data_IF_091697110715
#
_entry.id   IF_091697110715
#
_cell.length_a   1.000
_cell.length_b   1.000
_cell.length_c   1.000
_cell.angle_alpha   90.00
_cell.angle_beta   90.00
_cell.angle_gamma   90.00
#
_symmetry.space_group_name_H-M   'P 1'
#
loop_
_entity.id
_entity.type
_entity.pdbx_description
1 polymer ?
#
# COMPACT_ATOMS: atom_id res chain seq x y z
N UNK A 1 -5.87 6.04 11.76
CA UNK A 1 -5.64 4.35 11.25
C UNK A 1 -5.85 3.14 11.41
N UNK A 2 -6.23 2.78 10.53
CA UNK A 2 -6.30 1.00 10.67
C UNK A 2 -5.21 0.11 10.29
N UNK A 3 -5.92 -1.09 11.08
CA UNK A 3 -4.55 -1.67 11.46
C UNK A 3 -4.19 -3.11 10.61
N UNK A 4 -3.36 -3.22 9.75
CA UNK A 4 -2.91 -3.76 8.40
C UNK A 4 -2.62 -5.56 8.54
N UNK A 5 -3.45 -6.64 9.40
CA UNK A 5 -3.14 -7.80 9.56
C UNK A 5 -2.51 -8.84 8.35
N UNK A 6 -1.34 -9.39 9.22
CA UNK A 6 -0.43 -9.71 8.14
C UNK A 6 -1.37 -11.08 8.14
N UNK A 7 -1.26 -11.90 7.03
CA UNK A 7 -1.39 -13.10 6.46
C UNK A 7 -0.88 -13.17 5.35
N UNK A 8 0.80 -13.63 5.36
CA UNK A 8 1.65 -13.42 4.30
C UNK A 8 1.47 -14.87 3.64
N UNK A 9 2.15 -15.14 2.46
CA UNK A 9 2.16 -15.76 1.05
C UNK A 9 3.67 -16.73 1.77
N UNK A 10 3.58 -18.07 1.91
CA UNK A 10 4.73 -18.74 2.19
C UNK A 10 5.73 -18.37 1.20
N UNK A 11 6.95 -18.57 1.81
CA UNK A 11 8.08 -18.00 0.69
C UNK A 11 8.34 -19.20 -0.13
N UNK A 12 7.97 -20.64 0.09
CA UNK A 12 8.15 -21.27 -0.83
C UNK A 12 7.36 -20.62 -2.37
N UNK A 13 5.94 -20.42 -2.11
CA UNK A 13 5.45 -19.78 -3.28
C UNK A 13 5.43 -18.48 -3.86
N UNK A 14 6.94 -17.71 -3.17
CA UNK A 14 6.92 -16.63 -3.98
C UNK A 14 7.04 -16.72 -5.40
N UNK A 15 7.28 -17.84 -6.03
CA UNK A 15 7.86 -18.00 -7.56
C UNK A 15 6.82 -18.07 -8.38
N UNK A 16 5.49 -18.08 -7.50
CA UNK A 16 3.82 -17.95 -8.29
C UNK A 16 3.34 -17.19 -8.19
N UNK A 17 3.86 -16.80 -6.64
CA UNK A 17 2.58 -15.50 -6.10
C UNK A 17 3.14 -13.73 -6.44
N UNK A 18 4.85 -14.24 -6.14
CA UNK A 18 5.06 -12.47 -6.03
C UNK A 18 6.41 -12.78 -6.38
N UNK A 19 7.09 -13.30 -7.91
CA UNK A 19 8.28 -13.84 -7.83
C UNK A 19 9.20 -12.34 -7.80
N UNK A 20 8.99 -11.47 -8.22
CA UNK A 20 10.05 -10.20 -8.34
C UNK A 20 9.78 -9.24 -7.44
N UNK A 21 10.88 -8.84 -6.96
CA UNK A 21 11.09 -7.43 -5.94
C UNK A 21 10.01 -6.08 -6.86
N UNK A 22 9.87 -5.08 -5.43
CA UNK A 22 9.00 -4.07 -6.18
C UNK A 22 9.62 -3.38 -5.32
N UNK A 23 9.55 -1.77 -5.75
CA UNK A 23 9.71 -0.46 -5.00
C UNK A 23 8.10 0.02 -5.53
N UNK A 24 7.48 -0.22 -4.70
CA UNK A 24 5.77 0.46 -5.09
C UNK A 24 6.14 2.15 -5.24
N UNK A 25 5.70 2.49 -6.73
CA UNK A 25 5.29 3.55 -7.08
C UNK A 25 3.48 3.92 -7.47
N UNK A 26 2.55 3.00 -7.62
CA UNK A 26 1.43 3.22 -7.63
C UNK A 26 0.27 2.29 -6.27
N UNK A 27 -0.58 2.51 -6.33
CA UNK A 27 -1.97 1.88 -5.30
C UNK A 27 -2.61 1.77 -6.95
N UNK A 28 -2.93 0.34 -6.76
CA UNK A 28 -4.59 0.00 -7.65
C UNK A 28 -5.45 -0.69 -6.98
N UNK A 29 -6.65 -0.03 -6.41
CA UNK A 29 -7.61 -0.29 -6.10
C UNK A 29 -8.86 -1.14 -6.93
N UNK A 30 -9.23 -2.51 -6.54
CA UNK A 30 -10.09 -2.99 -6.88
C UNK A 30 -11.25 -3.56 -6.20
N UNK A 31 -12.31 -4.24 -7.37
CA UNK A 31 -13.32 -4.72 -6.27
C UNK A 31 -13.47 -5.94 -6.78
N UNK A 32 -13.54 -7.13 -5.60
CA UNK A 32 -13.05 -8.34 -5.15
C UNK A 32 -14.51 -9.56 -6.68
N UNK A 33 -15.30 -8.41 -7.20
CA UNK A 33 -16.92 -9.51 -7.50
C UNK A 33 -17.09 -10.80 -7.27
N UNK A 34 -17.00 -10.17 -5.42
CA UNK A 34 -17.34 -11.46 -4.63
C UNK A 34 -17.89 -11.07 -3.29
N UNK A 35 -18.55 -11.81 -2.36
CA UNK A 35 -19.13 -11.50 -1.08
C UNK A 35 -18.32 -12.04 0.14
N UNK A 36 -17.29 -12.35 -0.15
CA UNK A 36 -16.47 -13.09 0.68
C UNK A 36 -16.01 -11.89 1.72
N UNK A 37 -15.15 -12.29 3.01
CA UNK A 37 -14.54 -11.30 3.85
C UNK A 37 -13.14 -11.43 3.34
N UNK A 38 -12.19 -10.28 3.93
CA UNK A 38 -11.24 -9.79 3.52
C UNK A 38 -10.19 -11.09 3.90
N UNK A 39 -10.08 -11.88 5.43
CA UNK A 39 -9.80 -13.03 5.86
C UNK A 39 -9.52 -13.82 4.63
N UNK A 40 -10.98 -14.55 3.55
CA UNK A 40 -11.02 -15.54 3.52
C UNK A 40 -10.67 -15.01 2.05
N UNK A 41 -10.45 -14.08 1.33
CA UNK A 41 -10.43 -13.37 -0.25
C UNK A 41 -8.76 -13.76 -0.03
N UNK A 42 -8.35 -13.31 0.94
CA UNK A 42 -6.10 -13.80 1.18
C UNK A 42 -6.09 -15.48 1.56
N UNK A 43 -6.91 -15.86 2.08
CA UNK A 43 -6.47 -16.95 2.64
C UNK A 43 -6.92 -18.03 1.62
N UNK A 44 -7.88 -17.75 0.67
CA UNK A 44 -7.75 -18.18 -0.58
C UNK A 44 -6.92 -17.96 -2.21
N UNK A 45 -6.28 -17.07 -1.74
CA UNK A 45 -5.22 -16.36 -2.85
C UNK A 45 -3.98 -17.06 -2.67
N UNK A 46 -3.40 -16.92 -1.48
CA UNK A 46 -2.18 -17.03 -0.82
C UNK A 46 -2.24 -19.13 -0.67
N UNK A 47 -3.35 -19.79 -0.84
CA UNK A 47 -3.65 -21.11 -0.58
C UNK A 47 -3.46 -21.79 -1.78
N UNK A 48 -3.58 -20.91 -2.83
CA UNK A 48 -3.72 -21.79 -4.37
C UNK A 48 -2.49 -21.72 -4.76
N UNK A 49 -2.29 -21.83 -6.31
CA UNK A 49 -1.24 -22.42 -7.05
C UNK A 49 -1.31 -21.33 -8.67
N UNK A 50 -2.08 -20.24 -8.56
CA UNK A 50 -2.09 -20.10 -9.60
C UNK A 50 -1.61 -18.94 -9.59
N UNK A 51 -1.37 -17.85 -11.21
CA UNK A 51 -0.34 -16.66 -10.88
C UNK A 51 -1.19 -15.67 -10.77
N UNK A 52 -1.97 -15.77 -10.02
CA UNK A 52 -3.15 -14.13 -9.63
C UNK A 52 -3.12 -14.33 -8.29
N UNK A 53 -2.44 -12.77 -7.91
CA UNK A 53 -2.87 -12.36 -6.50
C UNK A 53 -2.63 -10.98 -6.30
N UNK A 54 -2.63 -10.52 -5.07
CA UNK A 54 -2.69 -8.93 -4.90
C UNK A 54 -2.64 -8.38 -3.20
N UNK A 55 -2.26 -7.60 -2.78
CA UNK A 55 -1.18 -7.27 -1.53
C UNK A 55 -2.35 -7.34 -0.21
N UNK A 56 -3.58 -6.28 -0.74
CA UNK A 56 -3.89 -6.61 0.32
C UNK A 56 -5.67 -6.84 0.22
N UNK A 57 -6.67 -7.26 1.06
CA UNK A 57 -7.51 -7.35 0.78
C UNK A 57 -8.42 -6.60 2.17
N UNK A 58 -9.56 -5.92 1.70
CA UNK A 58 -10.26 -4.74 2.61
C UNK A 58 -11.68 -5.24 2.97
N UNK A 59 -12.23 -5.60 4.01
CA UNK A 59 -13.69 -5.69 4.48
C UNK A 59 -14.49 -4.73 5.50
N UNK A 60 -15.47 -4.84 5.77
CA UNK A 60 -16.17 -3.90 6.45
C UNK A 60 -15.76 -3.59 8.33
N UNK A 61 -14.47 -4.56 8.25
CA UNK A 61 -13.90 -4.81 9.87
C UNK A 61 -12.25 -4.76 9.94
N UNK A 62 -12.16 -5.31 8.56
CA UNK A 62 -10.76 -6.00 9.02
C UNK A 62 -9.67 -5.47 7.20
N UNK A 63 -8.57 -5.54 7.62
CA UNK A 63 -7.81 -5.24 6.13
C UNK A 63 -6.30 -6.21 6.59
N UNK A 64 -6.31 -6.83 5.42
CA UNK A 64 -5.51 -8.08 5.78
C UNK A 64 -4.50 -8.05 4.27
N UNK A 65 -3.00 -8.40 5.00
CA UNK A 65 -2.07 -8.28 3.62
C UNK A 65 -1.41 -9.91 3.55
N UNK A 66 -1.85 -10.05 2.20
CA UNK A 66 -1.35 -11.52 1.83
C UNK A 66 0.03 -11.29 1.03
N UNK A 67 0.38 -10.28 0.59
CA UNK A 67 1.92 -10.52 -0.60
C UNK A 67 2.66 -9.26 0.23
N UNK A 68 3.63 -9.26 0.61
CA UNK A 68 4.69 -8.32 1.50
C UNK A 68 4.80 -6.99 -0.62
N UNK A 69 5.16 -5.94 0.17
CA UNK A 69 5.10 -4.56 -0.44
C UNK A 69 5.77 -4.74 -1.07
N UNK A 70 7.65 -5.03 -0.79
CA UNK A 70 8.43 -4.85 -1.58
C UNK A 70 8.33 -6.03 -2.89
N UNK A 71 7.47 -6.81 -3.03
CA UNK A 71 7.30 -7.83 -4.28
C UNK A 71 6.40 -7.56 -4.64
N UNK A 72 6.16 -8.01 -6.23
CA UNK A 72 4.74 -7.79 -6.88
C UNK A 72 3.67 -8.46 -6.36
N UNK A 73 2.78 -8.16 -7.29
CA UNK A 73 1.66 -9.12 -7.19
C UNK A 73 0.86 -9.25 -8.99
N UNK A 74 -0.14 -10.13 -9.11
CA UNK A 74 -0.55 -10.97 -10.43
C UNK A 74 -2.29 -10.00 -10.62
N UNK A 75 -1.94 -8.83 -10.49
CA UNK A 75 -3.52 -8.43 -10.67
C UNK A 75 -4.05 -7.25 -11.36
N UNK A 76 -3.10 -7.34 -12.08
CA UNK A 76 -3.74 -5.59 -13.06
C UNK A 76 -3.92 -6.07 -14.70
N UNK A 77 -3.54 -7.45 -14.89
CA UNK A 77 -3.88 -8.17 -16.49
C UNK A 77 -2.87 -7.42 -17.62
N UNK A 78 -1.49 -6.70 -17.22
CA UNK A 78 -0.57 -6.25 -18.18
C UNK A 78 0.82 -6.86 -18.10
N UNK A 79 1.11 -8.61 -18.13
CA UNK A 79 1.61 -8.99 -17.84
C UNK A 79 2.85 -7.98 -16.83
N UNK A 80 4.35 -8.14 -17.25
CA UNK A 80 5.16 -7.13 -16.65
C UNK A 80 5.28 -5.88 -16.73
N UNK A 81 3.81 -5.08 -17.11
CA UNK A 81 3.62 -3.63 -17.09
C UNK A 81 4.04 -3.26 -15.95
N UNK A 82 3.99 -1.97 -15.64
CA UNK A 82 3.78 -0.96 -14.53
C UNK A 82 2.85 -1.46 -13.68
N UNK A 83 1.43 -1.85 -13.46
CA UNK A 83 0.09 -2.36 -12.70
C UNK A 83 1.12 -3.49 -12.06
N UNK A 84 1.01 -4.62 -12.65
CA UNK A 84 1.77 -5.51 -11.79
C UNK A 84 2.80 -5.39 -11.11
N UNK A 85 3.94 -4.76 -11.71
CA UNK A 85 5.30 -4.31 -11.24
C UNK A 85 5.92 -3.39 -10.56
N UNK A 86 4.66 -2.18 -10.14
CA UNK A 86 5.00 -0.90 -9.45
C UNK A 86 4.29 -0.97 -8.64
N UNK A 87 2.68 -1.60 -8.57
CA UNK A 87 1.74 -0.85 -7.92
C UNK A 87 1.38 -1.85 -6.68
N UNK A 88 0.84 -1.10 -5.88
CA UNK A 88 0.45 -2.03 -4.25
C UNK A 88 -0.77 -2.52 -4.98
N UNK A 89 -1.91 -3.75 -5.09
CA UNK A 89 -3.28 -4.13 -5.24
C UNK A 89 -4.12 -3.81 -4.13
N UNK A 90 -4.82 -3.31 -4.02
CA UNK A 90 -6.06 -2.98 -2.84
C UNK A 90 -6.97 -3.56 -3.17
N UNK A 91 -7.69 -4.66 -2.53
CA UNK A 91 -9.02 -5.41 -2.87
C UNK A 91 -10.16 -5.39 -2.35
N UNK A 92 -11.02 -4.15 -2.37
CA UNK A 92 -12.26 -4.39 -1.54
C UNK A 92 -13.50 -5.36 -1.79
N UNK A 93 -13.75 -5.78 -0.66
CA UNK A 93 -14.97 -6.84 -0.59
C UNK A 93 -16.10 -6.91 -0.77
N UNK A 94 -17.03 -7.88 -0.83
CA UNK A 94 -18.44 -7.86 -0.71
C UNK A 94 -18.96 -6.92 -2.23
N UNK A 95 -18.49 -6.61 -3.02
CA UNK A 95 -18.93 -5.57 -4.29
C UNK A 95 -19.61 -6.38 -4.73
N UNK A 96 -19.92 -7.56 -5.33
CA UNK A 96 -21.07 -8.73 -5.71
C UNK A 96 -22.23 -8.37 -5.41
N UNK A 97 -22.78 -8.37 -4.31
CA UNK A 97 -23.76 -8.37 -3.84
C UNK A 97 -23.98 -6.84 -3.20
N UNK A 98 -23.20 -6.22 -2.86
CA UNK A 98 -23.19 -4.18 -2.07
C UNK A 98 -23.75 -4.36 -1.22
N UNK A 99 -23.95 -3.25 -0.56
CA UNK A 99 -24.86 -3.21 0.35
C UNK A 99 -23.68 -2.21 1.61
N UNK A 100 -24.26 -2.22 2.65
CA UNK A 100 -23.56 -1.82 3.86
C UNK A 100 -22.26 -2.37 3.67
N UNK A 101 -21.84 -3.28 3.98
CA UNK A 101 -20.58 -4.47 4.14
C UNK A 101 -19.86 -3.81 3.21
N UNK A 102 -19.96 -3.71 1.63
CA UNK A 102 -19.51 -3.02 0.95
C UNK A 102 -19.14 -1.04 0.99
N UNK A 103 -20.25 -0.89 1.01
CA UNK A 103 -19.62 0.76 1.62
C UNK A 103 -18.99 0.89 2.46
N UNK A 104 -18.87 0.24 3.74
CA UNK A 104 -17.68 0.29 4.80
C UNK A 104 -16.91 -0.37 4.51
N UNK A 105 -16.53 -1.56 3.59
CA UNK A 105 -15.33 -1.91 3.44
C UNK A 105 -14.72 -1.03 2.31
N UNK A 106 -15.01 -0.35 1.46
CA UNK A 106 -15.02 1.10 0.74
C UNK A 106 -14.47 2.22 1.35
N UNK A 107 -15.07 2.38 2.59
CA UNK A 107 -14.59 3.51 3.91
C UNK A 107 -13.18 3.33 4.11
N UNK A 108 -13.19 1.74 4.50
CA UNK A 108 -12.05 1.49 5.37
C UNK A 108 -10.81 1.23 3.90
N UNK A 109 -11.12 0.72 2.69
CA UNK A 109 -9.92 1.31 1.42
C UNK A 109 -9.80 2.34 1.68
N UNK A 110 -10.38 3.50 1.54
CA UNK A 110 -9.87 4.95 1.77
C UNK A 110 -9.06 4.95 2.82
N UNK A 111 -9.17 4.71 4.02
CA UNK A 111 -8.20 4.81 4.51
C UNK A 111 -6.45 3.54 4.74
N UNK A 112 -6.98 2.33 4.12
CA UNK A 112 -6.01 1.52 3.77
C UNK A 112 -5.17 2.26 2.94
N UNK A 113 -5.74 3.17 1.66
CA UNK A 113 -4.75 3.76 0.57
C UNK A 113 -3.93 4.80 1.10
N UNK A 114 -4.49 5.73 1.71
CA UNK A 114 -4.46 6.77 2.40
C UNK A 114 -2.49 6.15 3.58
N UNK A 115 -3.17 5.49 4.13
CA UNK A 115 -1.85 4.72 4.84
C UNK A 115 -0.69 4.28 3.88
N UNK A 116 -1.17 3.34 2.84
CA UNK A 116 -0.04 3.13 1.96
C UNK A 116 0.26 4.45 1.11
N UNK A 117 -0.06 5.18 0.75
CA UNK A 117 0.41 6.55 -0.19
C UNK A 117 1.15 7.13 1.10
N UNK A 118 1.13 7.67 2.62
CA UNK A 118 2.22 7.99 3.33
C UNK A 118 3.36 6.80 3.44
N UNK A 119 3.24 5.66 3.98
CA UNK A 119 4.19 4.88 3.95
C UNK A 119 5.52 5.05 2.61
N UNK A 120 5.05 4.97 1.50
CA UNK A 120 5.71 4.32 0.43
C UNK A 120 5.88 5.91 -0.41
N UNK A 121 5.21 7.00 0.50
CA UNK A 121 5.12 8.37 -0.46
C UNK A 121 4.95 8.23 -2.13
N UNK A 122 3.78 7.42 -2.31
CA UNK A 122 2.81 7.80 -3.49
C UNK A 122 2.41 8.33 -3.62
N UNK A 123 1.54 9.71 -4.34
CA UNK A 123 1.02 10.91 -4.55
C UNK A 123 0.15 9.76 -5.35
N UNK A 124 -1.55 10.94 -4.46
CA UNK A 124 -2.45 10.47 -5.56
C UNK A 124 -2.87 10.75 -6.83
N UNK A 125 -1.83 11.20 -7.58
CA UNK A 125 -1.97 10.73 -9.23
C UNK A 125 -1.57 9.50 -9.32
N UNK A 126 -0.53 8.70 -8.49
CA UNK A 126 -0.82 7.15 -8.80
C UNK A 126 -1.67 6.15 -8.11
N UNK A 127 -2.48 6.85 -7.76
CA UNK A 127 -3.83 5.77 -7.01
C UNK A 127 -4.67 5.74 -8.07
N UNK A 128 -4.89 4.48 -8.99
CA UNK A 128 -5.37 4.73 -9.99
C UNK A 128 -6.15 3.21 -9.80
N UNK A 129 -7.36 3.07 -10.74
CA UNK A 129 -7.95 1.67 -10.83
C UNK A 129 -7.51 0.52 -11.60
N UNK A 130 -7.90 -0.42 -11.33
CA UNK A 130 -7.34 -1.85 -12.71
C UNK A 130 -7.61 -1.38 -13.96
N UNK A 131 -9.08 -0.74 -14.27
CA UNK A 131 -9.42 -0.26 -15.98
C UNK A 131 -8.24 0.90 -16.31
N UNK A 132 -7.33 1.15 -15.50
CA UNK A 132 -6.38 1.92 -16.06
C UNK A 132 -5.15 1.43 -16.88
N UNK A 133 -4.87 0.55 -16.29
CA UNK A 133 -4.24 -0.19 -16.81
C UNK A 133 -3.87 -1.40 -18.27
N UNK A 134 -5.58 -2.39 -18.18
CA UNK A 134 -5.58 -3.06 -18.72
C UNK A 134 -7.23 -3.04 -19.23
N UNK A 135 -7.43 -2.12 -19.01
CA UNK A 135 -9.34 -1.94 -19.58
C UNK A 135 -10.32 -2.65 -18.94
N UNK A 136 -9.76 -3.83 -18.30
CA UNK A 136 -10.95 -4.44 -17.26
C UNK A 136 -12.18 -3.60 -16.70
N UNK A 137 -13.31 -3.90 -16.69
CA UNK A 137 -13.90 -3.06 -16.41
C UNK A 137 -13.97 -3.61 -14.82
N UNK A 138 -12.74 -3.29 -13.79
CA UNK A 138 -12.77 -3.26 -12.41
C UNK A 138 -12.47 -1.74 -11.99
N UNK A 139 -12.67 -1.02 -10.70
CA UNK A 139 -13.57 -1.62 -9.90
C UNK A 139 -15.32 -1.73 -9.84
N UNK A 140 -15.84 -2.52 -10.47
CA UNK A 140 -16.80 -2.67 -11.24
C UNK A 140 -17.79 -2.08 -10.71
N UNK A 141 -18.77 -1.95 -9.52
CA UNK A 141 -19.13 -1.63 -8.60
C UNK A 141 -19.34 -0.14 -8.30
N UNK A 142 -17.94 0.52 -8.48
CA UNK A 142 -17.75 1.79 -8.14
C UNK A 142 -17.84 2.05 -9.83
N UNK A 143 -17.70 1.93 -10.33
CA UNK A 143 -17.87 2.15 -12.00
C UNK A 143 -18.92 1.97 -12.08
N UNK A 144 -20.58 0.82 -11.95
CA UNK A 144 -21.48 1.01 -12.31
C UNK A 144 -22.14 2.07 -11.40
N UNK A 145 -21.26 2.73 -10.59
CA UNK A 145 -22.39 3.48 -9.12
C UNK A 145 -21.72 4.91 -9.68
N UNK A 146 -20.65 4.93 -10.39
CA UNK A 146 -20.07 6.26 -10.44
C UNK A 146 -19.02 6.99 -9.15
N UNK A 147 -18.49 6.26 -8.55
CA UNK A 147 -18.41 6.51 -7.06
C UNK A 147 -16.52 6.45 -7.33
N UNK A 148 -16.22 6.36 -8.12
CA UNK A 148 -14.08 6.52 -8.30
C UNK A 148 -14.16 7.91 -8.20
N UNK A 149 -14.48 9.12 -8.31
CA UNK A 149 -13.96 10.42 -8.22
C UNK A 149 -14.21 10.86 -6.00
N UNK A 150 -15.60 10.13 -5.98
CA UNK A 150 -15.72 10.16 -4.43
C UNK A 150 -14.92 9.55 -3.69
N UNK A 151 -14.01 8.15 -4.00
CA UNK A 151 -13.46 7.41 -3.82
C UNK A 151 -12.07 7.83 -3.74
N UNK A 152 -11.56 8.40 -4.79
CA UNK A 152 -9.99 9.33 -4.33
C UNK A 152 -10.47 10.32 -3.22
N UNK A 153 -11.55 11.61 -3.62
CA UNK A 153 -11.72 12.34 -2.98
C UNK A 153 -11.45 12.02 -0.82
N UNK A 154 -11.97 11.03 -0.74
CA UNK A 154 -12.07 10.27 0.50
C UNK A 154 -10.78 9.47 0.77
N UNK A 155 -10.33 9.04 -0.06
CA UNK A 155 -8.54 9.00 -0.11
C UNK A 155 -7.73 10.51 0.37
N UNK A 156 -7.78 11.23 -0.23
CA UNK A 156 -7.39 12.63 -0.23
C UNK A 156 -7.38 12.80 1.29
N UNK A 157 -9.23 12.82 1.89
CA UNK A 157 -9.33 13.60 3.31
C UNK A 157 -8.93 12.75 4.24
N UNK A 158 -8.63 11.32 4.28
CA UNK A 158 -8.12 10.62 4.95
C UNK A 158 -6.65 10.27 5.18
N UNK A 159 -5.71 10.98 4.30
CA UNK A 159 -4.38 11.07 3.91
C UNK A 159 -4.02 12.68 4.69
N UNK A 160 -5.30 13.88 4.86
CA UNK A 160 -4.87 14.86 5.39
C UNK A 160 -5.17 14.95 6.83
N UNK A 161 -6.83 14.29 6.94
CA UNK A 161 -7.24 14.37 8.30
C UNK A 161 -6.43 13.22 9.66
N UNK A 162 -5.33 12.28 8.76
CA UNK A 162 -4.43 11.86 9.61
C UNK A 162 -2.85 12.82 10.06
N UNK A 163 -3.60 14.25 10.20
CA UNK A 163 -2.19 15.42 10.83
C UNK A 163 -2.58 15.55 12.15
N UNK A 164 -1.94 13.88 13.16
CA UNK A 164 -1.28 14.68 14.22
C UNK A 164 -0.20 15.23 13.88
N UNK A 165 0.29 16.20 14.50
CA UNK A 165 1.35 17.39 14.77
C UNK A 165 2.87 16.36 14.21
N UNK A 166 2.85 15.03 14.85
CA UNK A 166 3.70 13.79 14.87
C UNK A 166 3.88 13.32 13.81
N UNK A 167 2.55 13.15 12.41
CA UNK A 167 2.52 12.12 11.35
C UNK A 167 2.43 13.29 10.37
N UNK A 168 2.47 14.61 10.64
CA UNK A 168 2.84 15.34 9.41
C UNK A 168 4.67 15.14 8.42
N UNK A 169 4.99 15.47 7.42
CA UNK A 169 5.83 15.16 6.40
C UNK A 169 6.54 16.69 7.02
N UNK A 170 8.03 15.87 7.27
CA UNK A 170 9.07 17.06 8.04
C UNK A 170 9.10 18.46 6.36
N UNK A 171 9.19 19.56 7.09
CA UNK A 171 9.06 20.69 6.33
C UNK A 171 10.75 21.28 6.44
N UNK A 172 11.70 20.82 5.73
CA UNK A 172 13.09 20.97 5.70
C UNK A 172 13.21 21.48 3.94
N UNK A 173 14.41 22.47 4.34
CA UNK A 173 14.92 23.37 2.86
C UNK A 173 16.01 22.10 2.29
N UNK A 174 16.07 22.15 0.78
CA UNK A 174 16.68 21.50 0.25
C UNK A 174 18.38 20.64 0.60
N UNK A 175 18.52 21.75 1.70
CA UNK A 175 20.20 21.50 2.07
C UNK A 175 20.09 20.57 3.10
N UNK A 176 19.32 20.67 4.08
CA UNK A 176 18.56 19.98 5.55
C UNK A 176 18.80 18.60 5.17
N UNK A 177 17.78 18.21 3.96
CA UNK A 177 16.92 16.85 2.96
C UNK A 177 18.43 15.98 2.83
N UNK A 178 19.41 17.12 2.16
CA UNK A 178 20.69 16.07 1.40
C UNK A 178 21.24 15.75 2.57
N UNK A 179 21.67 17.10 3.67
CA UNK A 179 22.36 16.92 4.89
C UNK A 179 21.44 15.49 5.82
N UNK A 180 20.62 14.94 5.78
CA UNK A 180 19.96 13.73 6.78
C UNK A 180 19.70 13.00 5.81
N UNK A 181 19.89 12.86 4.45
CA UNK A 181 20.18 12.17 3.70
C UNK A 181 21.63 11.00 3.58
N UNK A 182 22.56 11.92 3.70
CA UNK A 182 24.41 12.14 3.81
C UNK A 182 24.69 11.21 5.12
N UNK A 183 23.56 11.61 6.47
CA UNK A 183 24.05 11.29 7.43
C UNK A 183 23.15 9.41 7.98
N UNK A 184 21.71 9.58 7.45
CA UNK A 184 21.47 7.93 7.17
C UNK A 184 21.99 7.46 6.44
N UNK A 185 22.69 7.73 5.36
CA UNK A 185 23.30 6.68 4.61
C UNK A 185 24.67 5.94 5.06
N UNK A 186 25.15 7.06 6.35
CA UNK A 186 26.31 6.62 6.95
C UNK A 186 26.09 5.66 8.15
N UNK A 187 24.58 5.74 8.78
CA UNK A 187 23.83 4.98 9.64
C UNK A 187 23.72 3.48 8.92
N UNK A 188 23.39 3.47 7.74
CA UNK A 188 22.55 2.21 6.68
C UNK A 188 24.10 1.34 6.40
N UNK A 189 24.75 2.33 6.10
CA UNK A 189 26.61 1.35 5.94
C UNK A 189 26.68 0.81 6.91
N UNK A 190 26.72 1.76 8.28
CA UNK A 190 27.00 0.63 9.23
C UNK A 190 25.90 -0.34 10.05
N UNK A 191 25.23 -0.72 9.15
CA UNK A 191 24.13 -1.36 9.20
C UNK A 191 23.12 -1.15 10.49
N UNK A 192 22.86 0.06 10.89
CA UNK A 192 21.97 0.58 11.74
C UNK A 192 20.85 0.37 11.84
N UNK A 193 20.09 0.50 10.46
CA UNK A 193 18.72 -0.43 9.87
C UNK A 193 18.79 -0.95 8.48
N UNK A 194 17.89 -1.82 8.56
CA UNK A 194 18.11 -2.70 7.31
C UNK A 194 16.98 -2.43 5.82
N UNK A 195 16.03 -1.27 6.32
CA UNK A 195 14.94 -1.33 5.51
C UNK A 195 15.44 0.08 4.59
N UNK A 196 15.39 -0.50 3.69
CA UNK A 196 15.90 0.93 2.83
C UNK A 196 14.96 2.07 2.07
N UNK A 197 13.36 1.44 2.72
CA UNK A 197 12.77 2.59 2.24
C UNK A 197 12.85 3.56 3.09
N UNK A 198 13.38 3.93 4.17
CA UNK A 198 13.49 4.61 5.34
C UNK A 198 14.34 6.22 4.14
N UNK A 199 15.64 5.59 3.75
CA UNK A 199 16.39 5.99 2.52
C UNK A 199 15.54 6.87 1.37
N UNK A 200 14.62 5.92 0.88
CA UNK A 200 13.43 6.26 -0.23
C UNK A 200 12.60 7.56 0.02
N UNK A 201 11.99 7.17 1.54
CA UNK A 201 11.12 8.62 2.01
C UNK A 201 11.94 9.86 2.18
N UNK A 202 13.34 9.81 2.52
CA UNK A 202 14.43 11.32 3.02
C UNK A 202 14.54 11.44 1.33
N UNK A 203 14.77 10.79 0.22
CA UNK A 203 14.85 11.03 -0.65
C UNK A 203 13.98 11.61 -1.74
N UNK A 204 12.56 10.98 -0.92
CA UNK A 204 11.21 11.61 -1.86
C UNK A 204 10.83 12.70 -1.54
N UNK A 205 11.41 13.41 0.01
CA UNK A 205 11.18 14.42 1.20
C UNK A 205 9.53 14.19 1.36
N UNK A 206 9.35 12.66 2.13
CA UNK A 206 8.19 12.53 2.43
C UNK A 206 8.40 11.55 4.07
N UNK A 207 9.27 11.67 4.87
CA UNK A 207 9.41 11.39 5.94
C UNK A 207 8.45 12.16 7.04
N UNK A 208 8.23 11.59 7.86
CA UNK A 208 7.41 12.43 9.28
C UNK A 208 8.46 12.63 9.90
N UNK A 209 7.48 13.42 11.31
CA UNK A 209 8.25 13.85 12.19
C UNK A 209 8.41 12.38 13.25
N UNK A 210 7.05 11.52 13.08
CA UNK A 210 7.23 10.38 13.79
C UNK A 210 8.37 9.37 13.79
N UNK A 211 8.72 9.06 12.58
CA UNK A 211 9.00 8.27 11.67
C UNK A 211 10.57 8.87 11.83
N UNK A 212 10.61 10.02 11.93
CA UNK A 212 12.55 10.55 12.06
C UNK A 212 13.00 10.34 13.73
N UNK A 213 11.71 10.49 14.52
CA UNK A 213 12.08 10.11 16.15
C UNK A 213 12.09 8.97 16.51
N UNK A 214 11.56 7.86 15.49
CA UNK A 214 11.95 6.60 15.76
C UNK A 214 13.22 5.98 15.04
N UNK A 215 13.24 6.25 13.59
CA UNK A 215 14.54 6.22 13.59
C UNK A 215 15.90 6.47 14.18
N UNK A 216 16.04 7.78 14.58
CA UNK A 216 16.29 8.56 15.75
C UNK A 216 16.92 7.35 16.91
N UNK A 217 15.85 7.29 17.49
CA UNK A 217 15.44 6.30 18.51
C UNK A 217 16.03 4.71 18.33
N UNK A 218 15.71 4.37 16.87
CA UNK A 218 15.96 2.71 16.73
C UNK A 218 17.56 2.98 16.65
N UNK A 219 18.14 4.07 15.79
CA UNK A 219 19.77 3.92 15.67
C UNK A 219 20.54 4.22 16.79
N UNK A 220 20.13 5.01 17.98
CA UNK A 220 21.06 5.12 18.89
C UNK A 220 20.77 4.07 20.15
N UNK A 221 19.68 3.19 19.99
CA UNK A 221 20.04 1.88 20.46
C UNK A 221 20.68 0.83 19.96
N UNK A 222 20.96 0.78 18.59
CA UNK A 222 21.75 0.24 18.12
C UNK A 222 23.66 0.30 17.71
N UNK A 223 23.75 1.29 18.41
CA UNK A 223 25.04 2.01 19.13
C UNK A 223 25.29 2.10 19.99
N UNK A 224 24.95 1.32 20.81
CA UNK A 224 25.35 0.92 22.36
C UNK A 224 25.52 -0.61 22.62
#
# INVERSE_FOLDING_TARGET
>A
MMEIREMLVDSSKYGIKCPNKMTPKYITFHNTYNDAPAKNEVRYMIGNNNEVSFHVAVDDKEAVQGIPFDRNAWHCGDGNGTGNRQSIGVEICYSKSGGSRYYKAEDNGAVVIAQLMKQFCIPIENVVTHQHWSRKYCPHRMLDEGRVPSFIERIKQAYEGEEDDMNRTLQLEDWQWKQLFDNMGKAWNAGLFTDWNWMVKIENRCLTVDELVWLNNHISASGL
#
